data_IF_277385416952
#
_entry.id   IF_277385416952
#
_cell.length_a   1.000
_cell.length_b   1.000
_cell.length_c   1.000
_cell.angle_alpha   90.00
_cell.angle_beta   90.00
_cell.angle_gamma   90.00
#
_symmetry.space_group_name_H-M   'P 1'
#
loop_
_entity.id
_entity.type
_entity.pdbx_description
1 polymer ?
#
# COMPACT_ATOMS: atom_id res chain seq x y z
N UNK A 1 -2.82 -5.41 -12.95
CA UNK A 1 -3.19 -5.18 -11.78
C UNK A 1 -2.83 -6.40 -10.76
N UNK A 2 -2.84 -6.71 -9.40
CA UNK A 2 -2.78 -7.30 -8.74
C UNK A 2 -2.46 -7.32 -7.22
N UNK A 3 -2.09 -8.28 -6.22
CA UNK A 3 -1.96 -8.34 -4.77
C UNK A 3 -0.78 -9.30 -4.34
N UNK A 4 0.22 -8.69 -3.63
CA UNK A 4 0.92 -9.71 -2.94
C UNK A 4 0.03 -10.83 -1.87
N UNK A 5 0.62 -11.48 -2.02
CA UNK A 5 -0.03 -13.00 -0.87
C UNK A 5 0.43 -12.47 0.50
N UNK A 6 -0.54 -12.79 1.44
CA UNK A 6 0.15 -12.20 2.65
C UNK A 6 0.30 -13.88 3.51
N UNK A 7 0.85 -13.88 4.94
CA UNK A 7 1.23 -15.13 5.55
C UNK A 7 0.34 -14.73 7.04
N UNK A 8 -0.59 -13.88 7.28
CA UNK A 8 -0.77 -13.90 8.71
C UNK A 8 0.42 -12.46 9.29
N UNK A 9 0.70 -11.64 9.08
CA UNK A 9 1.90 -10.94 9.41
C UNK A 9 3.03 -11.38 9.65
N UNK A 10 3.29 -12.84 9.46
CA UNK A 10 4.72 -13.38 9.23
C UNK A 10 5.88 -12.93 8.87
N UNK A 11 5.80 -12.49 7.70
CA UNK A 11 6.70 -12.32 6.48
C UNK A 11 7.58 -13.28 6.48
N UNK A 12 7.34 -14.46 6.48
CA UNK A 12 7.80 -15.69 6.16
C UNK A 12 7.77 -16.59 5.06
N UNK A 13 6.59 -16.87 4.68
CA UNK A 13 5.89 -17.61 3.34
C UNK A 13 4.68 -17.57 3.33
N UNK A 14 5.26 -17.00 1.61
CA UNK A 14 3.28 -17.19 1.12
C UNK A 14 3.30 -17.71 -0.10
N UNK A 15 1.93 -18.45 -0.80
CA UNK A 15 1.40 -19.42 -1.13
C UNK A 15 0.70 -18.53 -2.41
N UNK A 16 1.00 -19.47 -3.53
CA UNK A 16 -0.22 -18.97 -4.86
C UNK A 16 -0.91 -19.98 -5.03
N UNK A 17 -1.49 -20.67 -6.05
CA UNK A 17 -2.74 -21.55 -6.47
C UNK A 17 -2.71 -21.10 -7.25
N UNK A 18 -3.05 -22.47 -8.32
CA UNK A 18 -4.22 -22.66 -9.47
C UNK A 18 -5.26 -23.76 -8.83
N UNK A 19 -5.77 -24.32 -10.30
CA UNK A 19 -6.73 -25.01 -9.70
C UNK A 19 -5.84 -26.92 -10.05
N UNK A 20 -4.27 -26.70 -10.39
CA UNK A 20 -3.62 -27.63 -10.55
C UNK A 20 -2.97 -27.85 -9.42
N UNK A 21 -2.21 -26.77 -8.52
CA UNK A 21 -1.34 -26.39 -7.76
C UNK A 21 -1.38 -25.55 -6.67
N UNK A 22 -0.58 -25.88 -6.13
CA UNK A 22 -0.14 -25.19 -4.94
C UNK A 22 1.52 -24.83 -5.31
N UNK A 23 1.76 -23.72 -5.15
CA UNK A 23 3.54 -23.15 -4.92
C UNK A 23 3.60 -21.99 -4.12
N UNK A 24 4.83 -21.93 -3.64
CA UNK A 24 5.91 -20.96 -2.88
C UNK A 24 6.31 -20.09 -4.39
N UNK A 25 6.75 -19.19 -3.69
CA UNK A 25 8.08 -18.49 -4.88
C UNK A 25 7.46 -18.12 -6.07
N UNK A 26 6.09 -18.16 -6.33
CA UNK A 26 5.74 -17.97 -7.45
C UNK A 26 4.49 -17.02 -7.95
N UNK A 27 4.01 -16.59 -9.41
CA UNK A 27 3.30 -15.96 -9.95
C UNK A 27 1.78 -16.57 -10.14
N UNK A 28 1.03 -16.47 -9.36
CA UNK A 28 -0.43 -16.97 -10.14
C UNK A 28 -1.08 -15.94 -10.38
N UNK A 29 -1.34 -15.79 -12.20
CA UNK A 29 -1.81 -14.66 -13.12
C UNK A 29 -2.65 -15.38 -14.20
N UNK A 30 -3.80 -14.59 -14.48
CA UNK A 30 -5.07 -14.83 -15.48
C UNK A 30 -5.13 -13.34 -16.21
N UNK A 31 -5.35 -14.42 -17.55
CA UNK A 31 -5.12 -13.28 -18.82
C UNK A 31 -7.00 -12.98 -18.92
N UNK A 32 -7.48 -12.32 -18.90
CA UNK A 32 -8.94 -11.72 -19.41
C UNK A 32 -8.67 -11.04 -20.73
N UNK A 33 -9.77 -11.66 -21.58
CA UNK A 33 -9.73 -11.17 -22.83
C UNK A 33 -11.20 -10.64 -23.26
N UNK A 34 -11.75 -9.96 -24.12
CA UNK A 34 -13.14 -9.53 -24.34
C UNK A 34 -14.10 -8.91 -23.53
N UNK A 35 -13.66 -8.02 -22.69
CA UNK A 35 -14.35 -7.27 -21.83
C UNK A 35 -13.62 -6.09 -21.59
N UNK A 36 -13.92 -5.31 -20.73
CA UNK A 36 -13.37 -3.74 -20.69
C UNK A 36 -12.83 -3.55 -19.20
N UNK A 37 -12.11 -3.55 -19.32
CA UNK A 37 -10.90 -3.72 -17.32
C UNK A 37 -10.44 -1.76 -16.88
N UNK A 38 -11.67 -1.64 -16.04
CA UNK A 38 -10.58 -0.32 -15.79
C UNK A 38 -10.11 -0.53 -14.73
N UNK A 39 -8.79 0.40 -13.60
CA UNK A 39 -8.44 0.30 -12.54
C UNK A 39 -8.33 1.44 -12.12
N UNK A 40 -7.98 1.83 -10.66
CA UNK A 40 -7.65 2.93 -9.94
C UNK A 40 -7.57 2.68 -8.80
N UNK A 41 -6.75 3.20 -8.26
CA UNK A 41 -5.91 3.31 -6.90
C UNK A 41 -5.37 4.39 -6.03
N UNK A 42 -5.15 4.20 -4.59
CA UNK A 42 -5.17 5.45 -3.96
C UNK A 42 -5.00 5.01 -2.18
N UNK A 43 -3.58 5.56 -1.73
CA UNK A 43 -3.57 5.24 -0.18
C UNK A 43 -4.62 6.39 0.87
N UNK A 44 -4.17 7.27 0.38
CA UNK A 44 -5.20 8.76 1.34
C UNK A 44 -3.80 9.12 2.91
N UNK A 45 -2.53 8.81 2.18
CA UNK A 45 -1.34 9.57 2.79
C UNK A 45 -0.57 10.66 2.10
N UNK A 46 -0.83 11.51 3.55
CA UNK A 46 -0.22 13.00 2.98
C UNK A 46 1.16 13.11 3.83
N UNK A 47 2.16 14.01 3.47
CA UNK A 47 3.32 14.28 3.94
C UNK A 47 3.07 14.74 5.63
N UNK A 48 3.47 14.91 6.39
CA UNK A 48 3.66 15.08 8.04
C UNK A 48 4.35 16.78 8.02
N UNK A 49 5.23 17.28 6.56
CA UNK A 49 6.00 18.18 6.62
C UNK A 49 7.69 17.74 6.94
N UNK A 50 7.84 16.35 7.20
CA UNK A 50 9.03 15.95 7.60
C UNK A 50 9.92 15.59 6.66
N UNK A 51 10.56 15.95 6.15
CA UNK A 51 11.37 15.29 4.89
C UNK A 51 12.82 14.70 5.07
N UNK A 52 13.55 14.15 4.43
CA UNK A 52 14.77 13.50 4.48
C UNK A 52 15.29 13.07 3.32
N UNK A 53 16.57 12.37 3.31
CA UNK A 53 17.66 11.93 2.23
C UNK A 53 17.98 10.37 2.38
N UNK A 54 17.59 9.33 2.03
CA UNK A 54 18.17 8.09 2.36
C UNK A 54 19.80 8.47 1.67
N UNK A 55 20.71 8.39 2.94
CA UNK A 55 21.88 8.12 2.53
C UNK A 55 22.53 7.24 2.19
N UNK A 56 21.98 6.42 2.85
CA UNK A 56 22.73 4.54 3.23
C UNK A 56 21.52 4.07 2.96
N UNK A 57 21.29 2.69 2.27
CA UNK A 57 20.69 1.35 1.91
C UNK A 57 21.15 0.64 1.14
N UNK A 58 20.59 -0.72 1.60
CA UNK A 58 20.37 -1.88 1.12
C UNK A 58 19.82 -2.80 0.98
N UNK A 59 19.06 -3.24 -0.11
CA UNK A 59 17.42 -3.57 -0.08
C UNK A 59 16.71 -2.57 0.20
N UNK A 60 16.15 -4.13 1.58
CA UNK A 60 15.21 -3.09 2.46
C UNK A 60 15.79 -2.40 3.45
N UNK A 61 16.98 -2.55 4.06
CA UNK A 61 17.60 -2.02 4.79
C UNK A 61 18.04 -0.69 4.62
N UNK A 62 17.42 0.48 5.50
CA UNK A 62 17.92 1.58 5.43
C UNK A 62 19.02 1.91 7.00
N UNK A 63 19.88 2.39 6.64
CA UNK A 63 21.23 2.78 7.43
C UNK A 63 21.20 3.99 7.72
N UNK A 64 21.01 5.15 7.20
CA UNK A 64 21.28 6.46 7.26
C UNK A 64 19.76 7.60 6.20
N UNK A 65 19.16 8.35 7.47
CA UNK A 65 18.52 9.14 6.58
C UNK A 65 19.58 10.62 6.90
N UNK A 66 20.38 11.48 6.14
CA UNK A 66 20.74 12.56 5.93
C UNK A 66 21.95 12.15 6.85
N UNK A 67 22.63 11.39 6.45
CA UNK A 67 23.93 10.91 7.37
C UNK A 67 23.83 10.68 8.45
N UNK A 68 22.87 10.45 9.42
CA UNK A 68 22.44 10.05 10.71
C UNK A 68 21.93 8.66 10.94
N UNK A 69 21.91 7.72 12.00
CA UNK A 69 21.29 6.75 12.05
C UNK A 69 19.83 6.95 11.85
N UNK A 70 19.21 6.19 10.97
CA UNK A 70 17.90 5.77 10.23
C UNK A 70 16.66 6.60 11.60
N UNK A 71 16.85 5.11 12.59
CA UNK A 71 15.69 5.20 13.57
C UNK A 71 15.74 6.49 14.62
N UNK A 72 17.30 6.61 14.93
CA UNK A 72 17.26 8.20 15.46
C UNK A 72 16.87 9.16 14.58
N UNK A 73 17.03 9.61 13.43
CA UNK A 73 16.21 10.56 12.52
C UNK A 73 14.39 10.42 12.42
N UNK A 74 14.57 9.48 12.08
CA UNK A 74 12.94 8.92 12.36
C UNK A 74 12.19 9.56 13.75
N UNK A 75 12.83 9.18 14.84
CA UNK A 75 12.30 9.21 16.42
C UNK A 75 12.39 10.75 15.67
N UNK A 76 13.13 11.87 15.78
CA UNK A 76 13.08 13.54 15.74
C UNK A 76 12.25 13.88 14.78
N UNK A 77 10.97 13.36 13.61
CA UNK A 77 10.40 13.40 12.83
C UNK A 77 9.37 13.12 13.98
N UNK A 78 8.89 11.67 14.31
CA UNK A 78 7.80 11.44 15.06
C UNK A 78 7.11 11.09 16.65
N UNK A 79 8.50 11.99 17.13
CA UNK A 79 8.58 11.89 18.61
C UNK A 79 9.48 10.24 18.49
N UNK A 80 9.55 10.26 20.18
CA UNK A 80 10.40 9.48 20.93
C UNK A 80 9.77 8.22 20.96
N UNK A 81 10.32 6.70 20.35
CA UNK A 81 9.23 5.62 20.42
C UNK A 81 10.27 4.25 20.91
N UNK A 82 9.95 3.64 21.50
CA UNK A 82 10.73 1.98 22.26
C UNK A 82 10.81 1.50 21.11
N UNK A 83 12.04 0.92 20.46
CA UNK A 83 12.13 0.35 19.23
C UNK A 83 11.20 -1.42 19.23
N UNK A 84 10.39 -1.86 20.66
CA UNK A 84 9.79 -2.91 20.78
C UNK A 84 8.22 -2.43 19.81
N UNK A 85 7.85 -1.06 20.30
CA UNK A 85 6.62 -0.70 19.56
C UNK A 85 6.95 0.53 18.28
N UNK A 86 8.54 -0.13 17.23
CA UNK A 86 8.26 0.80 16.08
C UNK A 86 7.54 0.58 14.93
N UNK A 87 7.07 -0.71 14.61
CA UNK A 87 6.13 -1.31 14.37
C UNK A 87 4.57 -1.06 13.84
N UNK A 88 4.03 -0.62 15.10
CA UNK A 88 2.88 -0.03 15.38
C UNK A 88 2.80 1.54 14.95
N UNK A 89 4.15 1.96 15.26
CA UNK A 89 4.06 3.68 14.94
C UNK A 89 3.98 3.73 13.63
N UNK A 90 5.58 2.83 13.01
CA UNK A 90 5.96 2.80 11.47
C UNK A 90 4.45 2.54 10.44
N UNK A 91 3.83 2.10 11.19
CA UNK A 91 2.40 1.27 10.21
C UNK A 91 1.52 2.90 10.23
N UNK A 92 1.53 3.69 11.17
CA UNK A 92 0.74 5.16 10.88
C UNK A 92 1.61 6.21 10.13
N UNK A 93 2.87 6.59 10.30
CA UNK A 93 3.96 7.21 9.83
C UNK A 93 4.57 6.41 8.62
N UNK A 94 4.42 6.20 7.52
CA UNK A 94 5.39 5.39 7.06
C UNK A 94 6.19 6.11 5.98
N UNK A 95 7.09 5.83 5.08
CA UNK A 95 8.01 6.78 4.62
C UNK A 95 6.96 7.29 3.17
N UNK A 96 7.26 8.12 2.54
CA UNK A 96 6.58 8.25 0.77
C UNK A 96 7.29 8.99 0.16
N UNK A 97 7.87 8.50 -1.08
CA UNK A 97 8.30 8.87 -2.29
C UNK A 97 7.41 9.54 -3.09
N UNK A 98 7.90 10.75 -3.80
CA UNK A 98 7.09 11.54 -4.83
C UNK A 98 7.52 11.18 -6.31
N UNK A 99 6.44 10.46 -7.13
CA UNK A 99 7.04 10.61 -8.48
C UNK A 99 6.67 11.40 -9.39
N UNK A 100 6.86 11.59 -10.45
CA UNK A 100 6.92 12.49 -11.45
C UNK A 100 5.61 13.30 -11.43
N UNK A 101 4.46 12.66 -11.08
CA UNK A 101 2.94 13.07 -11.31
C UNK A 101 2.69 13.68 -10.15
N UNK A 102 3.51 13.61 -9.31
CA UNK A 102 3.57 14.04 -7.48
C UNK A 102 2.48 12.75 -6.82
N UNK A 103 2.28 11.76 -7.14
CA UNK A 103 1.90 10.30 -6.56
C UNK A 103 2.38 10.49 -5.70
N UNK A 104 2.74 9.99 -4.39
CA UNK A 104 3.37 9.17 -3.11
C UNK A 104 3.77 7.81 -3.43
N UNK A 105 4.70 7.25 -3.65
CA UNK A 105 5.06 5.41 -3.34
C UNK A 105 5.31 5.91 -1.80
N UNK A 106 4.37 4.85 -1.55
CA UNK A 106 4.69 4.87 0.33
C UNK A 106 5.07 3.22 0.62
N UNK A 107 5.98 3.46 1.36
CA UNK A 107 7.02 2.22 2.03
C UNK A 107 6.61 1.94 3.64
N UNK A 108 6.53 0.70 3.25
CA UNK A 108 6.23 0.54 5.02
C UNK A 108 7.38 -0.20 5.90
N UNK A 109 7.61 0.91 7.33
CA UNK A 109 8.63 0.19 7.67
C UNK A 109 8.62 -0.66 8.82
N UNK A 110 8.63 -1.94 9.19
CA UNK A 110 8.66 -3.08 9.76
C UNK A 110 9.19 -3.36 10.84
N UNK A 111 10.46 -3.08 11.18
CA UNK A 111 11.03 -3.08 12.76
C UNK A 111 12.73 -1.83 12.48
N UNK A 112 13.01 -2.29 13.85
CA UNK A 112 14.37 -1.41 13.79
C UNK A 112 15.37 -2.82 13.84
N UNK A 113 16.52 -2.50 13.65
CA UNK A 113 17.52 -3.56 13.86
C UNK A 113 18.65 -3.45 15.03
N UNK A 114 18.91 -4.42 15.68
CA UNK A 114 20.57 -3.58 16.31
C UNK A 114 21.26 -3.02 15.68
N UNK A 115 21.65 -1.44 16.65
CA UNK A 115 22.35 -0.54 15.37
C UNK A 115 21.40 0.44 14.65
N UNK A 116 20.35 0.46 15.14
CA UNK A 116 19.26 1.72 14.60
C UNK A 116 19.15 1.45 12.85
N UNK A 117 19.46 0.49 12.42
CA UNK A 117 19.01 0.59 10.73
C UNK A 117 17.40 0.53 11.12
N UNK A 118 16.52 0.82 9.87
CA UNK A 118 15.28 0.37 9.89
C UNK A 118 14.90 -0.29 8.44
N UNK A 119 14.46 -1.63 8.95
CA UNK A 119 13.83 -2.73 8.04
C UNK A 119 13.03 -2.35 7.41
N UNK A 120 12.37 -2.49 5.88
CA UNK A 120 10.98 -2.29 5.16
C UNK A 120 10.50 -3.73 4.77
N UNK A 121 9.34 -3.49 4.32
CA UNK A 121 8.61 -4.91 3.57
C UNK A 121 8.70 -4.69 2.61
N UNK A 122 9.23 -3.52 1.78
CA UNK A 122 10.06 -3.64 0.29
C UNK A 122 11.45 -2.71 0.13
N UNK A 123 11.96 -2.80 -0.99
CA UNK A 123 12.96 -2.14 -0.86
C UNK A 123 12.79 -0.48 -1.25
N UNK A 124 13.58 -0.10 -0.67
CA UNK A 124 13.74 1.39 -0.92
C UNK A 124 14.89 2.47 -1.74
N UNK A 125 14.21 3.33 -2.50
CA UNK A 125 15.52 3.96 -3.22
C UNK A 125 16.54 4.92 -2.58
N UNK A 126 17.38 4.70 -2.60
CA UNK A 126 19.06 4.96 -1.95
C UNK A 126 18.67 7.03 -2.72
N UNK A 127 19.31 7.42 -2.33
CA UNK A 127 19.57 8.75 -2.40
C UNK A 127 18.56 9.39 -3.02
N UNK A 128 17.49 9.03 -2.56
CA UNK A 128 16.30 9.50 -2.77
C UNK A 128 15.33 10.90 -1.31
N UNK A 129 14.71 11.56 -1.89
CA UNK A 129 14.53 12.69 -0.78
C UNK A 129 12.61 11.73 -0.70
N UNK A 130 12.36 11.59 0.63
CA UNK A 130 11.46 10.79 1.71
C UNK A 130 10.75 12.01 2.11
N UNK A 131 9.57 11.39 2.63
CA UNK A 131 8.43 12.06 3.54
C UNK A 131 8.24 10.97 4.91
N UNK A 132 7.62 11.58 5.75
CA UNK A 132 7.68 10.84 6.82
C UNK A 132 5.50 11.55 6.38
N UNK A 133 4.44 10.72 6.11
CA UNK A 133 3.98 10.33 5.86
C UNK A 133 2.68 10.40 6.92
N UNK A 134 1.82 10.51 6.99
CA UNK A 134 0.36 10.51 8.08
C UNK A 134 -0.92 10.30 7.25
N UNK A 135 -1.86 10.03 8.04
CA UNK A 135 -3.11 9.84 7.50
C UNK A 135 -4.42 9.82 8.24
N UNK A 136 -5.58 9.92 8.12
CA UNK A 136 -7.20 9.54 9.16
C UNK A 136 -7.54 8.55 8.56
N UNK A 137 -8.39 8.16 9.25
CA UNK A 137 -9.65 7.09 8.94
C UNK A 137 -10.65 7.80 7.55
N UNK A 138 -10.59 8.71 7.84
CA UNK A 138 -11.53 9.90 6.86
C UNK A 138 -10.99 9.84 5.67
N UNK A 139 -9.53 10.23 5.81
CA UNK A 139 -8.72 10.14 4.48
C UNK A 139 -8.89 8.83 4.07
N UNK A 140 -8.61 7.59 4.26
CA UNK A 140 -8.59 6.26 3.76
C UNK A 140 -9.86 5.72 3.16
N UNK A 141 -10.82 6.44 4.18
CA UNK A 141 -12.05 6.30 3.44
C UNK A 141 -12.29 7.00 2.17
N UNK A 142 -12.01 8.14 2.33
CA UNK A 142 -12.39 9.11 1.46
C UNK A 142 -12.00 9.10 0.45
N UNK A 143 -10.46 8.60 0.37
CA UNK A 143 -9.63 7.78 -0.95
C UNK A 143 -10.35 6.20 -1.32
N UNK A 144 -11.34 5.61 -0.81
CA UNK A 144 -11.67 4.71 -1.47
C UNK A 144 -13.06 5.13 -1.88
N UNK A 145 -13.70 5.85 -1.53
CA UNK A 145 -14.68 7.03 -2.62
C UNK A 145 -13.95 7.81 -3.71
N UNK A 146 -12.82 8.06 -3.75
CA UNK A 146 -12.65 9.04 -4.77
C UNK A 146 -12.10 7.68 -6.12
N UNK A 147 -11.54 6.73 -5.71
CA UNK A 147 -11.25 5.46 -6.35
C UNK A 147 -11.99 5.50 -6.74
N UNK A 148 -13.24 4.58 -6.14
CA UNK A 148 -14.57 3.87 -6.86
C UNK A 148 -15.46 4.94 -7.92
N UNK A 149 -15.24 6.28 -7.46
CA UNK A 149 -16.11 7.41 -8.29
C UNK A 149 -14.71 7.66 -9.76
N UNK A 150 -13.42 7.41 -9.64
CA UNK A 150 -12.66 7.64 -10.75
C UNK A 150 -12.65 6.55 -12.11
N UNK A 151 -12.65 5.16 -11.20
CA UNK A 151 -13.10 3.98 -12.26
C UNK A 151 -14.49 3.85 -12.85
N UNK A 152 -15.62 4.22 -11.91
CA UNK A 152 -17.16 4.50 -12.46
C UNK A 152 -16.85 5.99 -13.84
N UNK A 153 -16.35 7.05 -13.66
CA UNK A 153 -16.34 7.60 -14.89
C UNK A 153 -15.57 7.26 -16.05
N UNK A 154 -14.37 5.57 -15.71
CA UNK A 154 -14.03 5.29 -16.72
C UNK A 154 -14.63 4.40 -17.73
N UNK A 155 -15.83 3.95 -17.16
CA UNK A 155 -16.63 2.85 -16.77
C UNK A 155 -18.02 2.78 -17.44
N UNK A 156 -18.64 2.67 -18.34
CA UNK A 156 -20.04 3.07 -18.50
C UNK A 156 -20.48 1.71 -17.32
N UNK A 157 -20.82 0.85 -17.70
CA UNK A 157 -21.75 -0.32 -16.47
C UNK A 157 -20.68 -1.68 -16.05
N UNK A 158 -19.99 -1.56 -15.13
CA UNK A 158 -19.78 -2.28 -14.47
C UNK A 158 -20.22 -3.54 -13.89
N UNK A 159 -19.98 -4.51 -13.85
CA UNK A 159 -20.85 -5.89 -13.66
C UNK A 159 -19.83 -6.80 -12.33
N UNK A 160 -18.94 -6.36 -11.98
CA UNK A 160 -18.11 -6.54 -11.16
C UNK A 160 -16.75 -6.37 -10.58
N UNK A 161 -16.61 -5.88 -9.26
CA UNK A 161 -15.16 -5.16 -8.93
C UNK A 161 -14.10 -5.86 -8.30
N UNK A 162 -13.19 -6.11 -8.53
CA UNK A 162 -12.28 -6.65 -7.48
C UNK A 162 -11.50 -5.65 -6.76
N UNK A 163 -11.29 -6.34 -5.62
CA UNK A 163 -10.44 -4.98 -4.88
C UNK A 163 -9.53 -5.64 -4.35
N UNK A 164 -8.28 -5.04 -4.38
CA UNK A 164 -6.37 -5.67 -3.46
C UNK A 164 -6.66 -4.62 -3.48
N UNK A 165 -6.92 -5.20 -1.21
CA UNK A 165 -6.54 -3.74 -0.23
C UNK A 165 -5.54 -4.35 0.61
N UNK A 166 -4.92 -3.09 0.49
CA UNK A 166 -3.51 -3.28 1.63
C UNK A 166 -3.84 -3.68 3.45
N UNK A 167 -3.76 -4.71 3.45
CA UNK A 167 -3.83 -5.53 5.22
C UNK A 167 -3.49 -4.59 5.94
N UNK A 168 -2.59 -3.14 6.00
CA UNK A 168 -2.07 -2.34 6.44
C UNK A 168 -3.32 -1.28 6.95
N UNK A 169 -3.84 -1.05 5.74
CA UNK A 169 -5.59 -0.41 5.68
C UNK A 169 -6.71 -1.14 6.70
N UNK A 170 -6.95 -2.29 6.99
CA UNK A 170 -7.59 -2.87 7.58
C UNK A 170 -7.05 -2.93 8.84
N UNK A 171 -5.92 -3.26 9.49
CA UNK A 171 -5.37 -3.04 10.73
C UNK A 171 -5.65 -1.61 11.43
N UNK A 172 -5.41 -0.39 10.79
CA UNK A 172 -5.84 0.85 11.29
C UNK A 172 -6.89 1.41 11.43
N UNK A 173 -7.95 0.79 10.36
CA UNK A 173 -9.07 1.25 10.38
C UNK A 173 -10.01 0.21 11.55
N UNK A 174 -9.40 -1.20 11.69
CA UNK A 174 -9.94 -1.72 12.67
C UNK A 174 -11.38 -2.31 12.33
N UNK A 175 -12.68 -1.68 13.70
CA UNK A 175 -13.90 -1.77 13.45
C UNK A 175 -14.61 -0.80 12.69
N UNK A 176 -13.81 0.03 12.29
CA UNK A 176 -14.04 1.04 10.85
C UNK A 176 -13.83 1.14 9.19
N UNK A 177 -12.92 -0.61 9.21
CA UNK A 177 -12.96 -0.97 7.77
C UNK A 177 -13.93 -1.55 6.88
N UNK A 178 -15.70 -1.65 7.81
CA UNK A 178 -16.71 -1.56 6.76
C UNK A 178 -16.99 -0.71 5.99
N UNK A 179 -16.75 0.30 6.83
CA UNK A 179 -17.16 2.01 6.01
C UNK A 179 -16.36 1.97 4.98
N UNK A 180 -14.96 1.38 4.91
CA UNK A 180 -14.37 1.58 3.64
C UNK A 180 -15.19 0.96 2.20
N UNK A 181 -15.41 -0.67 2.85
CA UNK A 181 -16.43 -1.17 2.16
C UNK A 181 -17.60 -0.40 1.76
N UNK A 182 -18.57 -0.22 2.42
CA UNK A 182 -19.43 1.09 2.12
C UNK A 182 -19.32 1.74 0.89
N UNK A 183 -18.34 2.98 1.27
CA UNK A 183 -17.62 4.08 0.40
C UNK A 183 -17.85 3.39 -1.04
N UNK A 184 -17.29 2.15 -1.16
CA UNK A 184 -17.26 1.65 -2.73
C UNK A 184 -18.39 0.75 -3.10
N UNK A 185 -19.21 0.59 -2.40
CA UNK A 185 -20.20 0.07 -2.09
C UNK A 185 -21.37 1.11 -3.27
N UNK A 186 -21.75 2.07 -2.18
CA UNK A 186 -22.26 3.26 -2.81
C UNK A 186 -21.78 3.94 -3.81
N UNK A 187 -20.80 4.42 -4.14
CA UNK A 187 -20.45 4.88 -5.40
C UNK A 187 -20.31 3.64 -6.36
N UNK A 188 -20.23 2.50 -6.58
CA UNK A 188 -20.05 1.71 -7.48
C UNK A 188 -21.57 1.26 -8.16
N UNK A 189 -22.15 1.37 -6.98
CA UNK A 189 -23.95 1.19 -6.80
C UNK A 189 -24.36 -0.54 -6.45
N UNK A 190 -25.68 -0.67 -6.42
CA UNK A 190 -25.97 -1.86 -5.80
C UNK A 190 -26.01 -3.01 -6.82
N UNK A 191 -25.97 -2.60 -7.83
CA UNK A 191 -25.62 -3.99 -9.36
C UNK A 191 -24.52 -4.34 -9.64
N UNK A 192 -23.63 -3.86 -8.78
CA UNK A 192 -21.91 -4.19 -9.05
C UNK A 192 -21.77 -5.23 -8.02
N UNK A 193 -21.37 -6.57 -8.34
CA UNK A 193 -20.77 -7.42 -7.36
C UNK A 193 -19.32 -6.87 -7.30
N UNK A 194 -19.22 -7.49 -5.60
CA UNK A 194 -17.54 -6.52 -4.93
C UNK A 194 -17.19 -7.85 -4.80
N UNK A 195 -16.33 -8.27 -4.49
CA UNK A 195 -15.08 -9.22 -4.38
C UNK A 195 -13.63 -8.83 -4.25
N UNK A 196 -13.29 -9.48 -2.52
CA UNK A 196 -12.05 -8.68 -2.42
C UNK A 196 -10.81 -9.39 -1.55
N UNK A 197 -9.63 -9.22 -1.59
CA UNK A 197 -8.96 -9.84 -1.14
C UNK A 197 -7.90 -9.05 -0.11
N UNK A 198 -7.10 -8.95 1.01
CA UNK A 198 -6.17 -8.09 1.67
C UNK A 198 -5.54 -8.26 1.38
N UNK A 199 -3.82 -7.86 1.02
CA UNK A 199 -3.31 -8.10 0.59
C UNK A 199 -1.44 -7.09 1.15
N UNK A 200 -0.33 -7.98 1.00
CA UNK A 200 0.72 -7.61 1.64
C UNK A 200 1.11 -6.66 0.62
N UNK A 201 0.40 -5.75 -0.26
CA UNK A 201 1.72 -4.97 -1.33
C UNK A 201 0.17 -5.18 -2.73
N UNK A 202 0.28 -4.11 -3.45
CA UNK A 202 -1.20 -3.92 -4.32
C UNK A 202 0.16 -3.39 -5.58
N UNK A 203 -0.50 -4.28 -6.97
CA UNK A 203 0.74 -4.27 -8.00
C UNK A 203 -0.45 -3.81 -9.01
N UNK A 204 -0.14 -2.19 -9.45
CA UNK A 204 -0.88 -1.16 -10.25
C UNK A 204 -0.32 -0.43 -10.78
N UNK A 205 -0.67 0.07 -12.04
CA UNK A 205 0.05 0.96 -13.24
C UNK A 205 0.37 2.41 -12.57
N UNK A 206 1.16 3.21 -12.31
CA UNK A 206 1.65 4.40 -12.41
C UNK A 206 2.48 5.16 -13.77
N UNK A 207 1.64 6.37 -14.03
CA UNK A 207 1.92 6.62 -15.91
C UNK A 207 2.36 5.27 -16.56
N UNK A 208 1.67 4.62 -17.11
CA UNK A 208 1.55 3.42 -17.85
C UNK A 208 2.93 2.45 -16.94
N UNK A 209 3.57 2.28 -16.09
CA UNK A 209 4.34 1.34 -15.67
C UNK A 209 4.03 0.64 -14.42
N UNK A 210 3.83 -0.35 -13.94
CA UNK A 210 3.34 -1.47 -13.22
C UNK A 210 4.58 -0.98 -11.92
N UNK A 211 3.90 -0.59 -10.87
CA UNK A 211 4.90 -0.63 -9.86
C UNK A 211 4.27 -1.43 -8.42
N UNK A 212 5.12 -1.83 -7.28
CA UNK A 212 4.55 -2.38 -6.49
C UNK A 212 3.89 -1.15 -5.17
N UNK A 213 2.97 -1.27 -4.66
CA UNK A 213 2.22 -0.23 -4.18
C UNK A 213 2.05 -0.95 -2.24
N UNK A 214 2.20 -0.18 -1.28
CA UNK A 214 1.97 -0.66 0.07
C UNK A 214 0.97 0.53 0.20
N UNK A 215 0.40 0.23 1.56
CA UNK A 215 -0.97 0.98 1.91
C UNK A 215 -2.35 1.53 1.12
N UNK A 216 -1.94 1.15 -0.26
CA UNK A 216 -2.96 1.03 -1.24
C UNK A 216 -4.46 0.44 -0.99
N UNK A 217 -5.19 0.76 -1.85
CA UNK A 217 -6.38 0.26 -2.38
C UNK A 217 -6.29 0.41 -3.90
N UNK A 218 -6.43 -1.12 -4.33
CA UNK A 218 -6.89 -1.17 -5.63
C UNK A 218 -7.87 -1.56 -6.35
N UNK A 219 -8.76 -0.78 -6.83
CA UNK A 219 -10.01 -0.68 -7.76
C UNK A 219 -10.21 -1.70 -8.56
N UNK A 220 -10.39 -2.81 -9.57
CA UNK A 220 -10.69 -3.04 -10.77
C UNK A 220 -12.03 -3.18 -11.51
N UNK A 221 -12.62 -2.99 -12.22
CA UNK A 221 -13.75 -3.23 -12.57
C UNK A 221 -13.34 -3.85 -13.62
N UNK A 222 -14.81 -4.56 -14.04
CA UNK A 222 -15.03 -5.59 -15.48
C UNK A 222 -16.38 -5.14 -16.03
N UNK A 223 -16.49 -5.00 -17.06
CA UNK A 223 -17.75 -4.81 -17.91
C UNK A 223 -18.03 -4.24 -19.25
#
# INVERSE_FOLDING_TARGET
>A
VGGCAGDNLRFFKTYQFTEKELRSDAIAAVLIKGIRITSAFGHGWRPTGHYFVITEAKGKTVYKLDEREAFSAYCEAVGPIPPERFAEIGLRYPFGFSSSSGYFLIRDPLKVNPGGSIEFVTEVPVHALGYIMETTKEEMIGTARKVAKEVKGRSETPSLALIFDCVSRCILLGKEFQRELLALKEELGEGVGMIGILTFGEIGCLEGVPFLHNKTLLLVTLG
#
